data_IF_251002467860
#
_entry.id   IF_251002467860
#
_cell.length_a   1.000
_cell.length_b   1.000
_cell.length_c   1.000
_cell.angle_alpha   90.00
_cell.angle_beta   90.00
_cell.angle_gamma   90.00
#
_symmetry.space_group_name_H-M   'P 1'
#
loop_
_entity.id
_entity.type
_entity.pdbx_description
1 polymer ?
#
# COMPACT_ATOMS: atom_id res chain seq x y z
N UNK A 1 -6.20 -10.30 4.92
CA UNK A 1 -4.74 -10.23 4.98
C UNK A 1 -4.07 -10.09 6.30
N UNK A 2 -2.68 -10.03 6.64
CA UNK A 2 -2.02 -9.81 7.89
C UNK A 2 -0.51 -9.23 7.49
N UNK A 3 -0.26 -8.95 8.56
CA UNK A 3 1.53 -8.57 8.17
C UNK A 3 1.82 -9.39 9.13
N UNK A 4 2.98 -10.08 8.89
CA UNK A 4 3.83 -11.01 9.31
C UNK A 4 5.33 -10.10 9.50
N UNK A 5 5.58 -9.92 11.06
CA UNK A 5 6.93 -10.21 11.54
C UNK A 5 7.72 -11.46 11.29
N UNK A 6 8.53 -11.22 10.80
CA UNK A 6 9.99 -12.39 10.82
C UNK A 6 10.94 -11.65 11.62
N UNK A 7 11.73 -10.58 12.15
CA UNK A 7 12.31 -10.32 13.16
C UNK A 7 13.69 -9.64 11.95
N UNK A 8 13.37 -10.47 10.82
CA UNK A 8 14.26 -9.65 9.52
C UNK A 8 13.78 -8.83 8.28
N UNK A 9 12.88 -9.18 8.16
CA UNK A 9 11.88 -9.06 7.08
C UNK A 9 10.23 -8.78 6.89
N UNK A 10 9.73 -8.06 6.75
CA UNK A 10 8.03 -7.88 7.32
C UNK A 10 7.01 -8.26 5.78
N UNK A 11 6.28 -9.44 6.04
CA UNK A 11 5.90 -9.73 4.98
C UNK A 11 4.30 -9.25 4.98
N UNK A 12 3.31 -9.24 4.16
CA UNK A 12 2.11 -8.57 3.46
C UNK A 12 1.56 -10.02 3.07
N UNK A 13 0.47 -10.67 3.30
CA UNK A 13 -0.34 -12.22 3.14
C UNK A 13 -1.10 -11.69 3.19
N UNK A 14 -1.47 -12.42 1.75
CA UNK A 14 -3.28 -12.85 1.77
C UNK A 14 -3.90 -13.82 1.70
N UNK A 15 -4.86 -14.18 2.28
CA UNK A 15 -5.36 -15.24 2.98
C UNK A 15 -6.87 -15.53 2.60
N UNK A 16 -7.04 -16.76 1.90
CA UNK A 16 -8.26 -17.28 2.20
C UNK A 16 -8.35 -18.42 2.61
N UNK A 17 -9.97 -18.56 2.77
CA UNK A 17 -10.65 -19.12 3.28
C UNK A 17 -11.57 -20.64 3.13
N UNK A 18 -11.19 -21.05 1.94
CA UNK A 18 -11.88 -21.82 0.98
C UNK A 18 -12.19 -23.27 1.71
N UNK A 19 -11.54 -23.68 2.95
CA UNK A 19 -11.46 -24.91 3.43
C UNK A 19 -12.21 -24.25 5.09
N UNK A 20 -13.19 -23.61 5.36
CA UNK A 20 -13.63 -23.33 6.99
C UNK A 20 -12.73 -22.86 7.39
N UNK A 21 -12.46 -24.00 8.71
CA UNK A 21 -11.25 -22.41 9.44
C UNK A 21 -10.21 -23.14 8.99
N UNK A 22 -9.56 -23.32 7.46
CA UNK A 22 -8.54 -23.25 7.43
C UNK A 22 -8.21 -22.57 6.65
N UNK A 23 -6.97 -21.55 6.99
CA UNK A 23 -6.47 -20.33 5.90
C UNK A 23 -5.16 -21.12 4.90
N UNK A 24 -5.26 -20.28 3.70
CA UNK A 24 -4.12 -20.90 2.54
C UNK A 24 -3.69 -19.25 2.81
N UNK A 25 -2.42 -19.52 2.51
CA UNK A 25 -2.08 -17.87 1.75
C UNK A 25 -1.60 -17.93 0.77
N UNK A 26 -2.24 -17.00 -0.18
CA UNK A 26 -2.49 -16.68 -1.74
C UNK A 26 -1.81 -16.20 -2.45
N UNK A 27 -1.41 -14.96 -1.65
CA UNK A 27 0.07 -14.16 -2.08
C UNK A 27 0.79 -13.55 -0.73
N UNK A 28 1.63 -13.52 -1.17
CA UNK A 28 3.06 -13.06 -0.08
C UNK A 28 4.16 -11.91 -0.31
N UNK A 29 4.01 -11.00 -0.11
CA UNK A 29 5.48 -10.14 -0.45
C UNK A 29 5.92 -9.26 0.72
N UNK A 30 7.60 -9.25 0.17
CA UNK A 30 7.97 -8.49 1.19
C UNK A 30 7.75 -7.31 1.02
N UNK A 31 7.69 -6.70 2.30
CA UNK A 31 7.77 -4.57 2.67
C UNK A 31 9.16 -4.42 2.29
N UNK A 32 9.77 -3.95 1.51
CA UNK A 32 11.16 -3.78 1.06
C UNK A 32 11.49 -2.80 0.19
N UNK A 33 10.16 -2.06 -0.14
CA UNK A 33 10.71 -0.51 -0.85
C UNK A 33 11.33 0.54 0.09
N UNK A 34 12.20 1.35 0.38
CA UNK A 34 12.10 2.09 0.87
C UNK A 34 11.89 3.51 0.64
N UNK A 35 11.23 4.78 1.21
CA UNK A 35 11.33 6.02 0.87
C UNK A 35 13.02 6.34 1.15
N UNK A 36 13.18 7.76 0.29
CA UNK A 36 13.92 8.59 0.34
C UNK A 36 14.81 9.17 1.99
N UNK A 37 14.05 9.35 2.62
CA UNK A 37 13.58 9.59 3.91
C UNK A 37 13.73 8.10 5.13
N UNK A 38 13.34 7.70 4.37
CA UNK A 38 13.41 6.00 5.30
C UNK A 38 12.15 6.54 6.50
N UNK A 39 10.98 6.89 6.37
CA UNK A 39 10.43 7.26 6.90
C UNK A 39 9.18 6.32 6.73
N UNK A 40 9.29 5.39 5.15
CA UNK A 40 8.58 4.45 5.07
C UNK A 40 9.33 2.84 4.47
N UNK A 41 8.65 1.84 5.35
CA UNK A 41 8.96 0.81 3.91
C UNK A 41 7.61 0.50 3.30
N UNK A 42 7.40 -0.07 1.85
CA UNK A 42 6.11 -0.28 1.54
C UNK A 42 6.57 -1.61 0.50
N UNK A 43 5.43 -2.02 0.26
CA UNK A 43 5.59 -2.90 -1.15
C UNK A 43 4.06 -3.32 -1.96
N UNK A 44 3.91 -2.93 -3.29
CA UNK A 44 2.76 -3.46 -4.18
C UNK A 44 3.13 -4.93 -4.33
N UNK A 45 1.72 -5.57 -4.59
CA UNK A 45 1.47 -6.71 -5.95
C UNK A 45 0.44 -7.07 -6.42
N UNK A 46 0.88 -7.58 -7.45
CA UNK A 46 -0.59 -7.50 -8.33
C UNK A 46 -0.53 -8.81 -9.26
N UNK A 47 -1.80 -9.82 -8.82
CA UNK A 47 -1.89 -11.12 -9.52
C UNK A 47 -2.76 -10.92 -10.24
N UNK A 48 -2.71 -11.26 -11.84
CA UNK A 48 -4.29 -11.52 -12.44
C UNK A 48 -4.61 -12.46 -12.20
N UNK A 49 -6.17 -12.02 -11.85
CA UNK A 49 -7.04 -13.16 -11.89
C UNK A 49 -7.89 -13.35 -13.03
N UNK A 50 -8.21 -12.39 -13.86
CA UNK A 50 -8.86 -12.43 -15.08
C UNK A 50 -8.30 -11.88 -16.09
N UNK A 51 -8.76 -11.27 -17.40
CA UNK A 51 -8.39 -11.03 -18.62
C UNK A 51 -7.86 -9.52 -18.56
N UNK A 52 -8.74 -8.93 -17.21
CA UNK A 52 -8.90 -7.72 -17.36
C UNK A 52 -8.69 -7.03 -15.64
N UNK A 53 -8.27 -7.81 -14.96
CA UNK A 53 -8.27 -7.31 -13.32
C UNK A 53 -7.35 -8.36 -12.64
N UNK A 54 -6.71 -7.32 -11.78
CA UNK A 54 -5.78 -8.07 -10.64
C UNK A 54 -6.13 -8.15 -9.66
N UNK A 55 -5.85 -8.85 -8.30
CA UNK A 55 -6.05 -8.75 -7.36
C UNK A 55 -4.67 -8.34 -6.92
N UNK A 56 -4.60 -7.04 -6.14
CA UNK A 56 -3.94 -5.80 -5.75
C UNK A 56 -3.42 -5.95 -4.47
N UNK A 57 -2.39 -5.98 -4.20
CA UNK A 57 -1.94 -6.04 -2.21
C UNK A 57 -0.99 -4.58 -2.37
N UNK A 58 -1.38 -3.75 -1.24
CA UNK A 58 -0.54 -2.60 -0.74
C UNK A 58 0.23 -2.76 0.19
N UNK A 59 1.16 -2.36 1.15
CA UNK A 59 1.60 -2.43 2.38
C UNK A 59 2.42 -2.01 2.58
N UNK A 60 2.62 -0.95 4.20
CA UNK A 60 3.19 -0.04 4.23
C UNK A 60 3.74 -0.41 5.71
N UNK A 61 5.16 -0.55 6.01
CA UNK A 61 5.63 -0.76 7.69
C UNK A 61 6.25 0.87 7.51
N UNK A 62 5.10 1.56 8.75
CA UNK A 62 5.85 2.57 8.90
C UNK A 62 7.35 3.03 10.23
N UNK A 63 8.18 3.39 9.68
CA UNK A 63 9.36 3.58 10.76
C UNK A 63 8.85 5.21 11.57
N UNK A 64 8.51 5.88 11.35
CA UNK A 64 8.11 7.17 11.80
C UNK A 64 7.12 7.38 12.15
N UNK A 65 6.88 7.30 13.96
CA UNK A 65 5.34 7.51 14.54
C UNK A 65 4.79 8.89 13.88
N UNK A 66 5.06 9.75 13.41
CA UNK A 66 4.47 11.03 13.19
C UNK A 66 3.24 10.86 11.97
N UNK A 67 3.61 9.54 11.05
CA UNK A 67 2.92 9.04 10.01
C UNK A 67 1.90 7.96 10.51
N UNK A 68 1.00 8.66 10.69
CA UNK A 68 -0.82 8.17 10.95
C UNK A 68 -1.40 7.48 9.97
N UNK A 69 -1.62 8.12 8.83
CA UNK A 69 -2.08 7.24 8.10
C UNK A 69 -1.45 7.55 6.07
N UNK A 70 -1.50 6.71 5.35
CA UNK A 70 -1.19 6.59 4.03
C UNK A 70 -2.05 6.36 2.66
N UNK A 71 -1.63 7.46 2.05
CA UNK A 71 -2.27 7.56 1.00
C UNK A 71 -1.40 6.35 0.06
N UNK A 72 -2.23 5.95 -1.54
CA UNK A 72 -1.37 5.28 -2.19
C UNK A 72 -2.17 5.69 -3.39
N UNK A 73 -1.79 6.21 -4.50
CA UNK A 73 -2.21 6.55 -5.93
C UNK A 73 -1.37 6.43 -7.30
N UNK A 74 -1.74 5.87 -8.33
CA UNK A 74 -1.06 5.59 -9.78
C UNK A 74 -0.96 6.69 -10.30
N UNK A 75 -0.87 7.66 -9.76
CA UNK A 75 0.04 8.96 -9.65
C UNK A 75 1.45 9.48 -9.90
N UNK A 76 2.29 9.73 -10.52
CA UNK A 76 3.66 9.86 -10.37
C UNK A 76 4.17 10.19 -9.06
N UNK A 77 4.89 9.92 -8.53
CA UNK A 77 5.71 10.84 -7.74
C UNK A 77 6.13 12.37 -8.15
N UNK A 78 6.38 12.37 -9.19
CA UNK A 78 7.08 13.94 -9.79
C UNK A 78 5.55 14.89 -9.32
N UNK A 79 4.56 14.36 -8.83
CA UNK A 79 3.68 15.27 -8.72
C UNK A 79 3.18 15.34 -7.62
N UNK A 80 4.43 15.90 -7.14
CA UNK A 80 4.77 16.03 -5.08
C UNK A 80 3.96 16.88 -4.99
N UNK A 81 3.86 18.17 -5.77
CA UNK A 81 3.47 19.38 -5.72
C UNK A 81 1.46 19.57 -5.50
N UNK A 82 1.15 18.28 -6.35
CA UNK A 82 -0.61 18.08 -6.18
C UNK A 82 -0.88 18.46 -4.68
N UNK A 83 -1.87 19.12 -4.37
CA UNK A 83 -2.55 18.83 -2.99
C UNK A 83 -3.28 17.03 -3.05
N UNK A 84 -3.79 16.83 -1.93
CA UNK A 84 -4.85 15.69 -1.58
C UNK A 84 -5.73 15.41 -2.46
N UNK A 85 -6.63 17.04 -2.82
CA UNK A 85 -7.66 16.57 -3.27
C UNK A 85 -7.40 16.91 -4.98
N UNK A 86 -6.46 17.72 -5.19
CA UNK A 86 -6.20 17.44 -6.82
C UNK A 86 -5.79 15.84 -7.04
N UNK A 87 -4.63 15.19 -6.01
CA UNK A 87 -4.35 13.77 -6.36
C UNK A 87 -5.96 12.74 -6.47
N UNK A 88 -6.69 12.79 -5.25
CA UNK A 88 -8.05 12.06 -5.51
C UNK A 88 -8.80 12.52 -6.84
N UNK A 89 -9.12 13.90 -7.37
CA UNK A 89 -9.50 14.12 -8.55
C UNK A 89 -9.17 13.71 -9.77
N UNK A 90 -7.54 13.14 -9.76
CA UNK A 90 -7.43 13.08 -11.21
C UNK A 90 -6.54 11.74 -11.19
N UNK A 91 -6.72 11.03 -9.82
CA UNK A 91 -6.04 9.43 -10.06
C UNK A 91 -7.19 8.44 -9.95
N UNK A 92 -7.22 7.42 -10.87
CA UNK A 92 -8.06 6.28 -11.20
C UNK A 92 -8.07 5.56 -9.90
N UNK A 93 -6.89 5.73 -8.98
CA UNK A 93 -6.73 4.64 -7.89
C UNK A 93 -6.32 5.59 -6.91
N UNK A 94 -7.17 5.95 -5.71
CA UNK A 94 -6.82 6.88 -4.39
C UNK A 94 -7.16 5.63 -3.37
N UNK A 95 -6.19 5.32 -2.60
CA UNK A 95 -6.58 4.38 -1.27
C UNK A 95 -5.93 5.12 -0.14
N UNK A 96 -6.87 5.51 0.80
CA UNK A 96 -6.52 6.00 1.79
C UNK A 96 -5.82 4.44 2.96
N UNK A 97 -5.39 4.51 4.03
CA UNK A 97 -4.85 3.43 4.96
C UNK A 97 -4.39 4.13 5.85
N UNK A 98 -4.94 3.72 6.99
CA UNK A 98 -4.43 4.37 8.84
C UNK A 98 -3.54 3.39 8.60
N UNK A 99 -2.60 3.67 9.95
CA UNK A 99 -1.34 3.20 10.13
C UNK A 99 -2.19 2.62 11.72
N UNK A 100 -1.74 1.59 12.00
CA UNK A 100 -2.80 0.84 13.07
C UNK A 100 -1.13 -0.27 12.99
N UNK A 101 -0.64 0.10 14.59
CA UNK A 101 0.82 -0.63 15.39
C UNK A 101 2.01 -0.38 14.07
N UNK A 102 1.83 0.61 13.64
CA UNK A 102 3.33 0.66 12.53
C UNK A 102 3.23 0.33 11.21
N UNK A 103 1.96 -0.32 11.00
CA UNK A 103 1.71 -0.92 9.67
C UNK A 103 0.01 -0.28 8.99
N UNK A 104 0.29 -0.12 7.58
CA UNK A 104 -0.72 0.06 6.93
C UNK A 104 -1.18 -1.05 5.66
N UNK A 105 -2.10 -1.55 5.33
CA UNK A 105 -2.50 -2.54 4.44
C UNK A 105 -3.65 -2.45 3.83
N UNK A 106 -3.40 -2.41 2.22
CA UNK A 106 -5.19 -2.68 1.88
C UNK A 106 -4.74 -3.88 0.42
N UNK A 107 -6.33 -4.57 0.38
CA UNK A 107 -6.10 -5.22 -0.57
C UNK A 107 -7.13 -4.48 -1.46
N UNK A 108 -7.15 -4.29 -3.04
CA UNK A 108 -8.12 -4.01 -4.10
C UNK A 108 -8.29 -5.19 -5.42
N UNK A 109 -9.48 -4.81 -6.27
CA UNK A 109 -9.54 -5.22 -7.71
C UNK A 109 -9.11 -3.96 -8.18
N UNK A 110 -8.50 -4.30 -9.19
CA UNK A 110 -7.70 -2.90 -10.27
C UNK A 110 -8.05 -3.51 -11.26
N UNK A 111 -8.64 -2.68 -12.33
CA UNK A 111 -8.58 -3.04 -13.55
C UNK A 111 -6.76 -2.99 -14.17
N UNK A 112 -6.60 -3.57 -15.18
CA UNK A 112 -5.36 -3.53 -15.97
C UNK A 112 -4.45 -2.66 -16.64
N UNK A 113 -5.89 -1.17 -16.66
CA UNK A 113 -5.37 -0.13 -17.44
C UNK A 113 -4.81 1.11 -15.74
N UNK A 114 -5.05 0.22 -14.77
CA UNK A 114 -4.80 1.37 -13.53
C UNK A 114 -3.26 0.53 -12.39
N UNK A 115 -3.12 -0.51 -12.92
CA UNK A 115 -1.92 -0.96 -12.13
C UNK A 115 -0.77 -0.61 -12.93
N UNK A 116 0.29 -0.51 -11.98
CA UNK A 116 1.48 0.36 -13.36
C UNK A 116 2.29 0.87 -11.54
N UNK A 117 3.06 1.99 -12.31
CA UNK A 117 3.42 2.30 -10.62
C UNK A 117 2.38 3.38 -9.97
N UNK A 118 2.78 2.97 -8.80
CA UNK A 118 2.19 3.29 -7.63
C UNK A 118 3.29 4.57 -6.80
N UNK A 119 2.37 5.74 -6.31
CA UNK A 119 2.72 6.82 -4.81
C UNK A 119 2.54 6.66 -3.98
N UNK A 120 3.31 6.28 -2.89
CA UNK A 120 3.36 6.36 -1.44
C UNK A 120 3.02 7.29 -0.81
N UNK A 121 2.55 7.92 -0.03
CA UNK A 121 2.40 9.69 0.81
C UNK A 121 2.00 9.24 2.16
N UNK A 122 2.83 9.27 3.22
CA UNK A 122 2.42 9.19 4.79
C UNK A 122 2.05 10.89 5.11
N UNK A 123 1.28 10.42 6.02
CA UNK A 123 0.84 11.77 6.35
C UNK A 123 0.74 11.75 7.87
N UNK A 124 0.66 12.97 8.33
CA UNK A 124 0.73 12.91 9.88
C UNK A 124 -0.49 13.40 10.68
N UNK A 125 -0.85 13.85 11.59
CA UNK A 125 -2.02 14.18 12.21
C UNK A 125 -2.80 15.23 11.60
N UNK A 126 -2.19 16.17 11.19
CA UNK A 126 -2.82 17.11 10.53
C UNK A 126 -2.97 17.26 9.35
N UNK A 127 -2.88 15.82 8.37
CA UNK A 127 -3.21 15.50 7.19
C UNK A 127 -2.14 16.15 6.09
N UNK A 128 -0.77 16.37 6.88
CA UNK A 128 -0.31 16.73 5.69
C UNK A 128 1.24 15.91 5.11
N UNK A 129 1.32 16.14 4.03
CA UNK A 129 2.60 14.74 3.89
C UNK A 129 3.89 15.20 3.65
N UNK A 130 4.41 13.90 4.53
CA UNK A 130 5.84 14.24 5.22
C UNK A 130 6.58 12.98 4.90
N UNK A 131 6.10 12.46 4.22
CA UNK A 131 7.09 11.38 3.27
C UNK A 131 6.49 11.20 1.91
N UNK A 132 7.12 10.39 1.13
CA UNK A 132 6.77 10.36 -0.49
C UNK A 132 7.89 9.40 -1.08
N UNK A 133 7.45 8.73 -1.75
CA UNK A 133 7.50 7.49 -2.80
C UNK A 133 7.22 7.57 -4.14
#
# INVERSE_FOLDING_TARGET
MVVWDTGTENYVKLLSTDLGIFHRVTAASPISGITTDNMMKFTWDATLRDDKFYDTLFAVEVVDPKIVKVVVSNKSSNDINLSLNELKEHSTVYIEMDVINGYAAHYSYLKLSDVGVFAFRGLNSEGKVISVY
#
